data_IF_816446752500
#
_entry.id   IF_816446752500
#
_cell.length_a   1.000
_cell.length_b   1.000
_cell.length_c   1.000
_cell.angle_alpha   90.00
_cell.angle_beta   90.00
_cell.angle_gamma   90.00
#
_symmetry.space_group_name_H-M   'P 1'
#
loop_
_entity.id
_entity.type
_entity.pdbx_description
1 polymer ?
#
# COMPACT_ATOMS: atom_id res chain seq x y z
N UNK A 1 -9.40 18.93 -4.93
CA UNK A 1 -9.88 20.75 -4.19
C UNK A 1 -9.05 21.23 -4.82
N UNK A 2 -7.82 21.23 -4.85
CA UNK A 2 -6.52 22.16 -5.07
C UNK A 2 -6.97 22.55 -6.68
N UNK A 3 -7.05 21.36 -7.59
CA UNK A 3 -7.30 21.51 -9.05
C UNK A 3 -8.87 22.12 -9.04
N UNK A 4 -9.57 22.36 -8.40
CA UNK A 4 -11.51 23.22 -8.30
C UNK A 4 -10.66 24.68 -7.76
N UNK A 5 -9.97 24.91 -6.71
CA UNK A 5 -9.72 26.24 -6.68
C UNK A 5 -8.79 26.87 -7.36
N UNK A 6 -8.14 26.47 -8.30
CA UNK A 6 -7.07 26.50 -9.20
C UNK A 6 -7.97 27.06 -10.57
N UNK A 7 -8.63 26.01 -10.94
CA UNK A 7 -9.92 26.15 -12.19
C UNK A 7 -10.86 27.34 -11.83
N UNK A 8 -11.06 27.62 -10.90
CA UNK A 8 -12.18 28.48 -10.56
C UNK A 8 -11.18 30.29 -9.89
N UNK A 9 -10.10 29.91 -10.13
CA UNK A 9 -9.34 31.68 -9.82
C UNK A 9 -8.85 31.71 -11.62
N UNK A 10 -8.52 30.38 -12.52
CA UNK A 10 -8.10 30.86 -13.92
C UNK A 10 -9.40 31.33 -14.61
N UNK A 11 -10.89 30.54 -14.04
CA UNK A 11 -11.97 31.20 -14.84
C UNK A 11 -12.52 32.48 -14.60
N UNK A 12 -12.16 33.14 -13.03
CA UNK A 12 -12.20 33.79 -12.53
C UNK A 12 -11.25 35.11 -13.71
N UNK A 13 -9.96 34.87 -13.88
CA UNK A 13 -9.34 35.56 -14.71
C UNK A 13 -9.42 35.89 -16.51
N UNK A 14 -10.08 34.64 -16.33
CA UNK A 14 -10.45 34.41 -18.14
C UNK A 14 -11.84 35.34 -18.68
N UNK A 15 -12.30 35.25 -17.68
CA UNK A 15 -13.43 35.75 -17.44
C UNK A 15 -13.60 37.28 -17.18
N UNK A 16 -13.20 37.78 -16.11
CA UNK A 16 -13.18 38.96 -16.13
C UNK A 16 -12.07 39.85 -17.31
N UNK A 17 -11.56 39.28 -18.15
CA UNK A 17 -10.34 40.11 -19.07
C UNK A 17 -11.30 39.70 -20.27
N UNK A 18 -12.48 38.63 -20.78
CA UNK A 18 -13.06 38.41 -21.68
C UNK A 18 -14.30 39.63 -21.44
N UNK A 19 -14.83 40.24 -20.31
CA UNK A 19 -15.24 41.14 -19.96
C UNK A 19 -14.60 42.49 -20.35
N UNK A 20 -13.23 42.63 -20.10
CA UNK A 20 -12.54 44.06 -20.35
C UNK A 20 -12.81 43.76 -21.72
N UNK A 21 -12.39 43.27 -22.86
CA UNK A 21 -12.52 43.10 -23.83
C UNK A 21 -13.73 43.24 -24.65
N UNK A 22 -14.81 42.72 -24.04
CA UNK A 22 -16.30 43.21 -24.89
C UNK A 22 -16.77 44.70 -24.73
N UNK A 23 -16.12 44.63 -23.37
CA UNK A 23 -17.05 46.45 -22.89
C UNK A 23 -15.48 47.64 -23.28
N UNK A 24 -14.33 47.39 -22.97
CA UNK A 24 -14.04 48.56 -23.26
C UNK A 24 -12.80 48.52 -24.69
N UNK A 25 -13.09 47.20 -25.66
CA UNK A 25 -12.30 46.79 -26.92
C UNK A 25 -11.08 47.24 -27.43
N UNK A 26 -11.20 48.40 -28.00
CA UNK A 26 -9.44 48.99 -28.11
C UNK A 26 -8.47 49.03 -27.30
N UNK A 27 -9.49 49.90 -26.03
CA UNK A 27 -8.40 50.24 -24.57
C UNK A 27 -8.73 49.15 -23.56
N UNK A 28 -9.02 48.08 -23.80
CA UNK A 28 -9.37 46.91 -22.75
C UNK A 28 -7.63 46.48 -21.86
N UNK A 29 -6.97 46.07 -22.70
CA UNK A 29 -5.43 46.12 -21.79
C UNK A 29 -4.88 47.36 -20.77
N UNK A 30 -5.73 48.56 -20.86
CA UNK A 30 -5.20 49.35 -19.88
C UNK A 30 -6.14 49.24 -18.75
N UNK A 31 -7.02 48.55 -18.68
CA UNK A 31 -7.89 48.11 -17.49
C UNK A 31 -7.41 46.88 -17.06
N UNK A 32 -7.00 46.17 -17.81
CA UNK A 32 -6.46 44.90 -16.74
C UNK A 32 -6.26 45.03 -15.42
N UNK A 33 -5.39 46.14 -14.70
CA UNK A 33 -5.26 46.31 -13.55
C UNK A 33 -6.68 46.27 -12.90
N UNK A 34 -7.77 46.53 -13.32
CA UNK A 34 -8.91 46.24 -12.42
C UNK A 34 -9.93 44.97 -12.67
N UNK A 35 -8.93 44.20 -13.07
CA UNK A 35 -8.86 42.55 -12.59
C UNK A 35 -7.85 42.00 -12.11
N UNK A 36 -6.66 42.17 -12.09
CA UNK A 36 -5.73 41.45 -11.83
C UNK A 36 -5.59 41.86 -10.44
N UNK A 37 -5.55 43.46 -9.82
CA UNK A 37 -5.49 43.49 -8.52
C UNK A 37 -6.79 42.95 -7.65
N UNK A 38 -7.90 42.86 -7.71
CA UNK A 38 -8.69 42.01 -6.57
C UNK A 38 -8.49 40.64 -7.12
N UNK A 39 -8.46 39.69 -7.93
CA UNK A 39 -7.98 38.26 -8.10
C UNK A 39 -6.80 38.39 -7.36
N UNK A 40 -5.67 38.80 -7.86
CA UNK A 40 -4.58 37.95 -6.73
C UNK A 40 -4.42 38.43 -5.13
N UNK A 41 -5.13 39.74 -4.64
CA UNK A 41 -5.69 40.12 -3.63
C UNK A 41 -6.64 38.78 -2.55
N UNK A 42 -7.25 38.42 -3.86
CA UNK A 42 -8.41 37.25 -3.11
C UNK A 42 -7.74 35.89 -3.35
N UNK A 43 -6.79 35.52 -4.43
CA UNK A 43 -5.62 34.32 -4.44
C UNK A 43 -5.12 34.53 -3.10
N UNK A 44 -3.83 35.40 -2.53
CA UNK A 44 -3.25 35.63 -1.24
C UNK A 44 -4.54 35.51 -0.10
N UNK A 45 -5.86 36.22 -0.21
CA UNK A 45 -6.44 35.66 0.63
C UNK A 45 -6.82 34.44 0.98
N UNK A 46 -7.11 33.29 -0.33
CA UNK A 46 -7.16 31.83 -0.55
C UNK A 46 -6.30 31.20 0.17
N UNK A 47 -5.03 31.83 -0.37
CA UNK A 47 -4.01 30.88 0.22
C UNK A 47 -3.40 31.27 1.75
N UNK A 48 -4.05 32.41 2.02
CA UNK A 48 -3.52 32.12 3.86
C UNK A 48 -4.93 31.31 4.15
N UNK A 49 -6.01 31.44 3.96
CA UNK A 49 -7.02 30.50 4.18
C UNK A 49 -6.73 29.24 4.54
N UNK A 50 -5.86 28.82 2.98
CA UNK A 50 -5.87 27.33 3.31
C UNK A 50 -4.46 26.79 4.28
N UNK A 51 -3.83 27.87 4.71
CA UNK A 51 -2.93 27.30 6.07
C UNK A 51 -4.12 27.90 7.67
N UNK A 52 -5.21 27.80 7.09
CA UNK A 52 -6.05 27.70 8.58
C UNK A 52 -7.11 26.91 8.24
N UNK A 53 -7.47 26.47 9.42
CA UNK A 53 -9.10 25.95 9.56
C UNK A 53 -9.96 25.70 8.75
N UNK A 54 -10.06 27.32 8.44
CA UNK A 54 -11.40 27.78 7.62
C UNK A 54 -11.45 26.84 6.20
N UNK A 55 -10.46 26.79 5.52
CA UNK A 55 -10.25 26.06 4.41
C UNK A 55 -9.10 24.91 3.96
N UNK A 56 -9.77 23.86 5.10
CA UNK A 56 -9.04 22.53 5.70
C UNK A 56 -9.30 21.89 4.50
N UNK A 57 -9.11 21.58 3.25
CA UNK A 57 -8.89 20.60 2.46
C UNK A 57 -8.63 19.17 2.39
N UNK A 58 -7.94 19.03 3.59
CA UNK A 58 -7.64 17.17 4.03
C UNK A 58 -8.53 17.24 5.03
N UNK A 59 -9.09 17.97 5.81
CA UNK A 59 -10.48 17.82 6.54
C UNK A 59 -11.82 17.22 6.07
N UNK A 60 -12.05 18.21 4.62
CA UNK A 60 -12.90 17.83 3.92
C UNK A 60 -12.58 16.59 3.19
N UNK A 61 -11.43 16.11 2.90
CA UNK A 61 -11.27 15.06 1.82
C UNK A 61 -11.57 13.97 2.82
N UNK A 62 -10.99 14.02 4.02
CA UNK A 62 -11.18 12.51 5.30
C UNK A 62 -12.65 12.79 5.76
N UNK A 63 -13.57 13.71 6.14
CA UNK A 63 -15.07 13.49 6.24
C UNK A 63 -15.60 13.04 4.91
N UNK A 64 -15.34 13.01 3.61
CA UNK A 64 -16.09 12.70 2.40
C UNK A 64 -15.39 11.31 2.52
N UNK A 65 -14.59 11.00 2.91
CA UNK A 65 -13.96 9.05 2.38
C UNK A 65 -14.86 8.65 3.91
N UNK A 66 -14.60 8.83 4.70
CA UNK A 66 -15.35 8.67 5.56
C UNK A 66 -16.96 8.14 5.85
N UNK A 67 -17.65 9.51 5.18
CA UNK A 67 -19.44 9.55 4.98
C UNK A 67 -19.18 8.17 3.74
N UNK A 68 -18.53 8.50 2.83
CA UNK A 68 -19.42 7.38 2.07
C UNK A 68 -18.87 5.88 2.28
N UNK A 69 -17.73 5.52 3.07
CA UNK A 69 -17.92 3.95 3.64
C UNK A 69 -19.02 4.01 4.64
N UNK A 70 -19.57 4.61 5.48
CA UNK A 70 -20.38 4.83 6.46
C UNK A 70 -21.85 4.57 5.97
N UNK A 71 -21.91 5.44 4.51
CA UNK A 71 -22.95 5.35 3.73
C UNK A 71 -23.37 4.47 2.83
N UNK A 72 -22.34 3.39 2.68
CA UNK A 72 -22.01 2.76 2.17
C UNK A 72 -21.95 2.33 0.57
N UNK A 73 -21.80 3.53 -0.13
CA UNK A 73 -21.26 4.61 -1.19
C UNK A 73 -20.06 3.66 -1.93
N UNK A 74 -18.98 3.65 -0.58
CA UNK A 74 -17.30 3.65 -0.70
C UNK A 74 -17.96 1.48 0.01
N UNK A 75 -17.71 0.75 -0.82
CA UNK A 75 -17.52 -0.86 -0.27
C UNK A 75 -16.33 -0.79 1.04
N UNK A 76 -16.48 -1.93 1.86
CA UNK A 76 -14.62 -1.31 2.71
C UNK A 76 -14.10 -2.31 1.89
N UNK A 77 -13.66 -3.10 1.06
CA UNK A 77 -12.78 -3.30 -0.24
C UNK A 77 -12.21 -2.33 -1.08
N UNK A 78 -12.88 -1.27 -1.07
CA UNK A 78 -12.09 -0.29 -2.38
C UNK A 78 -12.05 0.85 -1.39
N UNK A 79 -12.48 1.09 0.22
CA UNK A 79 -11.74 2.08 1.27
C UNK A 79 -10.04 1.57 1.27
N UNK A 80 -9.35 3.13 0.72
CA UNK A 80 -8.09 3.20 1.50
C UNK A 80 -7.50 3.89 2.09
N UNK A 81 -6.89 2.79 3.72
CA UNK A 81 -6.89 3.30 4.89
C UNK A 81 -5.80 4.32 4.90
N UNK A 82 -4.49 3.59 3.46
CA UNK A 82 -3.12 4.44 3.25
C UNK A 82 -3.33 5.90 2.55
N UNK A 83 -4.52 5.76 2.08
CA UNK A 83 -4.14 7.51 1.58
C UNK A 83 -4.96 8.24 2.79
N UNK A 84 -5.43 7.61 3.66
CA UNK A 84 -5.89 8.73 4.86
C UNK A 84 -4.41 9.59 5.85
N UNK A 85 -4.09 7.90 6.06
CA UNK A 85 -2.47 8.33 6.80
C UNK A 85 -1.52 9.21 6.00
N UNK A 86 -0.89 8.72 4.55
CA UNK A 86 -0.21 9.13 4.23
C UNK A 86 -0.63 11.08 3.71
N UNK A 87 -2.12 10.83 3.07
CA UNK A 87 -1.90 12.08 2.26
C UNK A 87 -2.22 13.46 3.38
N UNK A 88 -3.70 12.76 3.81
CA UNK A 88 -4.30 13.89 4.74
C UNK A 88 -3.95 14.03 6.32
N UNK A 89 -2.58 13.53 6.68
CA UNK A 89 -2.13 13.80 8.05
C UNK A 89 -2.75 13.17 9.21
N UNK A 90 -2.33 14.36 10.47
CA UNK A 90 -3.09 14.03 11.80
C UNK A 90 -4.29 14.13 11.16
N UNK A 91 -5.51 14.50 10.90
CA UNK A 91 -7.01 13.89 10.62
C UNK A 91 -7.19 12.96 10.04
N UNK A 92 -6.85 12.60 9.36
CA UNK A 92 -6.58 10.61 8.71
C UNK A 92 -6.38 9.81 9.75
N UNK A 93 -5.10 10.27 10.20
CA UNK A 93 -4.47 9.22 11.47
C UNK A 93 -5.84 8.93 12.37
N UNK A 94 -6.26 10.26 12.73
CA UNK A 94 -7.33 10.43 13.97
C UNK A 94 -8.86 9.96 13.86
N UNK A 95 -9.09 9.90 11.88
CA UNK A 95 -10.25 9.16 11.63
C UNK A 95 -9.95 7.70 11.52
N UNK A 96 -9.11 7.29 10.93
CA UNK A 96 -8.19 5.85 11.15
C UNK A 96 -8.74 4.72 12.44
N UNK A 97 -7.78 5.70 13.29
CA UNK A 97 -8.18 5.43 14.90
C UNK A 97 -9.04 5.22 15.58
N UNK A 98 -10.35 6.35 14.83
CA UNK A 98 -11.75 6.20 15.13
C UNK A 98 -12.47 5.26 14.74
N UNK A 99 -11.96 5.30 13.16
CA UNK A 99 -12.40 3.79 12.05
C UNK A 99 -12.84 2.70 12.91
N UNK A 100 -11.34 2.34 13.23
CA UNK A 100 -10.75 1.08 13.44
C UNK A 100 -11.82 0.14 14.64
N UNK A 101 -12.24 0.79 15.70
CA UNK A 101 -13.33 0.62 16.64
C UNK A 101 -14.64 0.84 16.58
N UNK A 102 -15.53 1.17 15.50
CA UNK A 102 -16.78 1.29 14.99
C UNK A 102 -16.80 0.42 13.45
N UNK A 103 -15.51 -0.43 13.37
CA UNK A 103 -15.96 -0.99 11.74
C UNK A 103 -16.05 -2.66 11.91
N UNK A 104 -17.06 -2.96 11.38
CA UNK A 104 -17.40 -4.30 11.66
C UNK A 104 -16.67 -5.61 10.90
N UNK A 105 -16.61 -4.77 9.61
CA UNK A 105 -15.56 -5.66 8.25
C UNK A 105 -14.03 -5.84 8.86
N UNK A 106 -13.38 -7.24 9.45
CA UNK A 106 -12.54 -7.59 9.70
C UNK A 106 -11.22 -7.84 8.82
N UNK A 107 -11.40 -7.28 7.47
CA UNK A 107 -10.22 -7.29 6.48
C UNK A 107 -10.11 -5.83 6.62
N UNK A 108 -11.17 -5.09 6.87
CA UNK A 108 -10.63 -3.70 6.72
C UNK A 108 -9.64 -3.43 7.79
N UNK A 109 -10.65 -3.82 8.73
CA UNK A 109 -9.91 -3.47 9.97
C UNK A 109 -8.35 -4.05 10.27
N UNK A 110 -7.46 -4.73 9.50
CA UNK A 110 -6.47 -5.26 9.77
C UNK A 110 -5.31 -4.04 8.75
N UNK A 111 -6.49 -3.90 7.59
CA UNK A 111 -5.75 -3.05 6.67
C UNK A 111 -5.36 -1.82 7.42
N UNK A 112 -6.71 -0.89 8.32
CA UNK A 112 -6.61 -0.29 8.89
C UNK A 112 -5.56 -0.25 9.90
N UNK A 113 -5.15 -1.22 11.11
CA UNK A 113 -4.38 -1.46 12.06
C UNK A 113 -2.68 -1.50 10.70
N UNK A 114 -2.55 -2.11 9.97
CA UNK A 114 -1.63 -2.65 9.41
C UNK A 114 -1.02 -0.85 8.80
N UNK A 115 -2.20 0.03 8.17
CA UNK A 115 -1.54 1.31 7.40
C UNK A 115 -1.00 2.22 9.55
N UNK A 116 -2.13 1.97 10.06
CA UNK A 116 -1.48 2.96 11.45
C UNK A 116 -0.12 3.07 11.70
N UNK A 117 0.24 1.31 12.15
CA UNK A 117 1.42 0.68 12.46
C UNK A 117 2.39 1.39 11.71
N UNK A 118 2.51 1.07 10.17
CA UNK A 118 3.62 1.48 9.60
C UNK A 118 3.76 2.93 9.71
N UNK A 119 2.49 3.70 9.38
CA UNK A 119 3.21 5.63 9.70
C UNK A 119 3.76 5.42 11.08
N UNK A 120 3.05 4.92 12.25
CA UNK A 120 3.59 5.86 13.63
C UNK A 120 5.06 4.78 13.73
N UNK A 121 5.55 3.93 13.40
CA UNK A 121 6.88 2.98 13.77
C UNK A 121 7.54 2.96 12.66
N UNK A 122 8.62 3.19 12.11
CA UNK A 122 9.53 3.14 11.81
C UNK A 122 9.18 1.63 11.04
N UNK A 123 9.76 0.55 9.72
CA UNK A 123 9.75 -0.47 9.56
C UNK A 123 10.75 -1.12 10.13
N UNK A 124 11.14 -1.58 11.36
CA UNK A 124 12.23 -2.40 12.04
C UNK A 124 11.64 -3.32 11.83
N UNK A 125 12.58 -4.57 12.43
CA UNK A 125 12.58 -5.95 12.97
C UNK A 125 11.23 -6.35 13.57
N UNK A 126 11.28 -5.50 14.43
CA UNK A 126 9.92 -5.56 15.53
C UNK A 126 8.54 -5.66 15.21
N UNK A 127 8.90 -4.28 14.43
CA UNK A 127 7.48 -3.76 13.74
C UNK A 127 7.20 -4.73 12.67
N UNK A 128 7.87 -5.44 11.68
CA UNK A 128 7.60 -6.37 10.71
C UNK A 128 7.28 -8.00 11.22
N UNK A 129 8.02 -8.28 12.48
CA UNK A 129 7.40 -9.52 13.37
C UNK A 129 6.12 -9.37 14.05
N UNK A 130 5.54 -8.04 14.46
CA UNK A 130 4.62 -7.50 15.14
C UNK A 130 3.40 -7.70 13.96
N UNK A 131 3.96 -7.55 12.53
CA UNK A 131 3.17 -7.88 11.42
C UNK A 131 2.52 -9.36 11.02
N UNK A 132 3.74 -10.11 11.20
CA UNK A 132 3.31 -11.48 10.76
C UNK A 132 2.82 -12.61 12.10
N UNK A 133 1.64 -13.02 11.44
CA UNK A 133 0.56 -13.74 12.00
C UNK A 133 2.12 -15.28 12.09
N UNK A 134 2.46 -14.91 13.18
CA UNK A 134 3.13 -16.48 13.52
C UNK A 134 3.01 -16.32 15.29
N UNK A 135 3.21 -18.02 16.05
CA UNK A 135 3.10 -18.00 17.48
C UNK A 135 4.72 -17.56 17.77
N UNK A 136 4.75 -16.30 19.09
CA UNK A 136 5.61 -15.85 19.51
C UNK A 136 6.90 -16.68 19.74
N UNK A 137 6.47 -17.75 20.21
CA UNK A 137 7.90 -18.73 20.73
C UNK A 137 8.02 -18.64 19.48
N UNK A 138 7.71 -19.48 18.25
CA UNK A 138 8.20 -19.60 16.70
C UNK A 138 9.32 -17.84 16.35
N UNK A 139 8.42 -17.20 16.64
CA UNK A 139 8.81 -15.65 16.47
C UNK A 139 10.37 -15.70 16.99
N UNK A 140 9.99 -15.76 18.38
CA UNK A 140 11.43 -15.79 18.55
C UNK A 140 12.89 -16.93 18.55
N UNK A 141 12.57 -18.19 17.99
CA UNK A 141 13.58 -19.11 17.81
C UNK A 141 13.81 -18.85 16.31
N UNK A 142 13.32 -17.74 15.49
CA UNK A 142 14.06 -17.12 14.02
C UNK A 142 15.02 -16.96 14.03
N UNK A 143 16.18 -17.44 13.16
CA UNK A 143 17.26 -16.82 13.17
C UNK A 143 17.76 -15.86 12.71
N UNK A 144 18.79 -14.49 13.85
CA UNK A 144 18.94 -13.50 13.81
C UNK A 144 19.24 -13.35 12.06
N UNK A 145 19.69 -14.00 11.35
CA UNK A 145 20.20 -13.51 9.71
C UNK A 145 18.94 -13.67 8.96
N UNK A 146 17.86 -14.49 9.24
CA UNK A 146 16.51 -14.34 8.67
C UNK A 146 15.96 -13.60 8.17
N UNK A 147 15.89 -12.88 9.96
CA UNK A 147 14.74 -11.83 10.56
C UNK A 147 15.49 -10.55 9.92
N UNK A 148 16.52 -10.11 9.77
CA UNK A 148 17.63 -9.46 8.89
C UNK A 148 17.20 -9.22 7.65
N UNK A 149 17.11 -10.49 6.43
CA UNK A 149 16.42 -10.46 5.59
C UNK A 149 15.24 -10.34 4.87
N UNK A 150 14.36 -10.86 6.36
CA UNK A 150 12.79 -10.15 5.79
C UNK A 150 12.87 -8.66 6.43
N UNK A 151 13.49 -8.37 7.21
CA UNK A 151 14.11 -6.60 6.96
C UNK A 151 14.08 -5.89 5.70
N UNK A 152 15.02 -6.44 4.80
CA UNK A 152 15.73 -6.08 4.01
C UNK A 152 14.74 -6.59 2.62
N UNK A 153 13.85 -7.44 2.83
CA UNK A 153 13.02 -7.74 1.36
C UNK A 153 11.65 -6.81 1.83
N UNK A 154 11.18 -6.52 2.81
CA UNK A 154 10.23 -5.49 3.29
C UNK A 154 10.52 -4.10 2.68
N UNK A 155 12.07 -3.75 3.21
CA UNK A 155 12.35 -2.69 3.02
C UNK A 155 12.10 -1.89 0.98
N UNK A 156 12.55 -3.40 0.40
CA UNK A 156 12.26 -2.99 -1.03
C UNK A 156 10.82 -3.52 -1.80
N UNK A 157 9.72 -4.41 -0.82
CA UNK A 157 8.60 -4.41 -1.24
C UNK A 157 7.81 -3.74 -0.60
N UNK A 158 7.80 -2.36 -0.42
CA UNK A 158 6.86 -1.87 0.61
C UNK A 158 5.70 -2.07 0.39
N UNK A 159 5.31 -2.03 -0.85
CA UNK A 159 4.00 -2.38 -2.08
C UNK A 159 2.80 -3.34 -1.02
N UNK A 160 4.00 -4.34 -1.14
CA UNK A 160 3.42 -5.73 -0.49
C UNK A 160 2.95 -5.70 0.93
N UNK A 161 3.77 -4.92 1.75
CA UNK A 161 3.29 -4.93 2.97
C UNK A 161 2.01 -3.88 3.10
N UNK A 162 2.02 -2.55 2.88
CA UNK A 162 0.94 -1.57 2.41
C UNK A 162 -0.12 -2.43 2.21
N UNK A 163 -0.58 -2.94 1.66
CA UNK A 163 -1.54 -3.89 0.81
C UNK A 163 -2.04 -4.66 1.09
N UNK A 164 -0.85 -5.43 2.47
CA UNK A 164 -1.67 -6.63 3.33
C UNK A 164 -2.79 -6.56 3.83
N UNK A 165 -3.29 -7.48 4.12
CA UNK A 165 -4.85 -8.16 5.17
C UNK A 165 -4.46 -8.91 5.95
N UNK A 166 -2.67 -9.52 5.25
CA UNK A 166 -2.52 -10.72 6.39
C UNK A 166 -0.87 -10.88 6.22
N UNK A 167 -0.32 -11.42 6.83
CA UNK A 167 1.08 -11.70 6.14
C UNK A 167 1.19 -12.64 7.34
N UNK A 168 1.76 -13.89 7.12
CA UNK A 168 1.90 -15.35 7.36
C UNK A 168 3.38 -15.81 7.41
N UNK A 169 3.91 -16.31 8.19
CA UNK A 169 5.14 -16.51 7.53
C UNK A 169 5.18 -18.61 8.78
N UNK A 170 5.65 -19.40 7.72
CA UNK A 170 5.35 -20.70 7.60
C UNK A 170 6.70 -21.60 7.91
N UNK A 171 6.95 -22.61 8.85
CA UNK A 171 8.31 -23.30 8.10
C UNK A 171 7.87 -24.21 6.81
N UNK A 172 8.64 -24.56 6.26
CA UNK A 172 8.24 -25.31 5.13
C UNK A 172 9.95 -26.25 4.44
N UNK A 173 9.84 -27.52 3.95
CA UNK A 173 10.80 -28.22 3.22
C UNK A 173 10.60 -28.21 1.79
N UNK A 174 11.29 -27.69 0.75
CA UNK A 174 11.02 -28.06 -0.53
C UNK A 174 11.81 -28.30 -1.46
N UNK A 175 13.05 -28.51 -0.93
CA UNK A 175 14.91 -29.15 -1.43
C UNK A 175 15.28 -29.75 -1.04
N UNK A 176 14.59 -31.11 -0.17
CA UNK A 176 14.74 -31.78 0.30
C UNK A 176 16.39 -31.70 1.54
N UNK A 177 16.69 -30.46 1.51
CA UNK A 177 18.04 -30.18 2.30
C UNK A 177 17.65 -30.13 3.85
N UNK A 178 18.87 -30.28 5.28
CA UNK A 178 18.51 -30.58 6.40
C UNK A 178 18.32 -28.51 6.89
N UNK A 179 18.67 -28.01 6.11
CA UNK A 179 18.53 -26.02 5.98
C UNK A 179 17.09 -25.77 6.36
N UNK A 180 16.61 -25.19 7.30
CA UNK A 180 15.35 -24.66 7.57
C UNK A 180 14.79 -23.53 6.10
N UNK A 181 13.26 -23.99 5.68
CA UNK A 181 12.78 -23.00 4.86
C UNK A 181 12.04 -22.70 5.53
N UNK A 182 11.45 -21.36 4.78
CA UNK A 182 10.45 -20.87 5.21
C UNK A 182 9.37 -20.19 4.17
N UNK A 183 7.98 -20.76 4.11
CA UNK A 183 6.89 -19.91 3.30
C UNK A 183 6.05 -18.71 4.03
N UNK A 184 6.89 -17.65 3.27
CA UNK A 184 6.45 -16.41 3.70
C UNK A 184 5.12 -15.97 2.83
N UNK A 185 3.92 -15.46 3.17
CA UNK A 185 2.47 -15.91 2.62
C UNK A 185 2.03 -14.16 3.24
N UNK A 186 1.70 -13.51 1.97
CA UNK A 186 0.91 -12.02 1.89
C UNK A 186 -0.01 -12.18 1.04
N UNK A 187 -1.48 -11.85 2.13
CA UNK A 187 -2.50 -11.59 1.54
C UNK A 187 -3.07 -10.40 1.28
N UNK A 188 -3.42 -9.96 -0.05
CA UNK A 188 -3.31 -8.70 -0.35
C UNK A 188 -5.19 -8.63 -0.54
N UNK A 189 -5.30 -7.48 -0.61
CA UNK A 189 -6.88 -7.07 -1.16
C UNK A 189 -6.85 -7.63 -2.65
N UNK A 190 -6.18 -8.39 -3.03
CA UNK A 190 -6.72 -8.51 -4.82
C UNK A 190 -5.70 -10.22 -5.31
N UNK A 191 -4.59 -10.30 -4.45
CA UNK A 191 -3.97 -11.67 -4.68
C UNK A 191 -3.38 -12.37 -3.40
N UNK A 192 -2.85 -13.20 -3.14
CA UNK A 192 -2.12 -14.03 -2.59
C UNK A 192 -0.69 -14.21 -3.07
N UNK A 193 0.44 -13.82 -2.35
CA UNK A 193 1.64 -13.80 -2.84
C UNK A 193 2.57 -14.52 -2.19
N UNK A 194 3.29 -15.68 -2.35
CA UNK A 194 3.86 -16.48 -1.81
C UNK A 194 5.77 -16.71 -2.19
N UNK A 195 6.39 -16.53 -0.96
CA UNK A 195 7.73 -16.64 -1.41
C UNK A 195 8.48 -17.13 -0.29
N UNK A 196 9.34 -18.42 -0.83
CA UNK A 196 10.55 -19.29 0.02
C UNK A 196 11.05 -18.31 0.41
N UNK A 197 12.02 -18.29 1.51
CA UNK A 197 12.89 -17.94 2.34
C UNK A 197 14.15 -19.25 2.74
N UNK A 198 14.87 -18.81 2.24
CA UNK A 198 15.55 -20.59 1.90
C UNK A 198 17.91 -20.07 2.06
N UNK A 199 18.17 -20.82 2.54
CA UNK A 199 19.58 -20.10 2.93
C UNK A 199 20.31 -20.81 1.71
N UNK A 200 21.21 -19.99 0.88
CA UNK A 200 21.48 -19.88 -0.51
C UNK A 200 23.08 -19.38 -0.12
N UNK A 201 24.11 -19.45 -1.48
CA UNK A 201 25.15 -18.65 -1.58
C UNK A 201 25.03 -18.15 -2.59
N UNK A 202 25.42 -16.66 -2.28
CA UNK A 202 25.30 -15.54 -2.97
C UNK A 202 27.37 -15.30 -3.39
N UNK A 203 27.79 -15.36 -4.16
CA UNK A 203 28.96 -14.96 -4.37
C UNK A 203 30.31 -15.73 -3.50
N UNK A 204 30.38 -16.85 -2.90
CA UNK A 204 30.52 -17.64 -2.19
C UNK A 204 30.51 -17.50 -0.28
N UNK A 205 29.52 -16.45 -0.39
CA UNK A 205 28.93 -16.14 0.89
C UNK A 205 27.57 -17.01 1.11
N UNK A 206 27.67 -17.59 2.44
CA UNK A 206 26.18 -17.97 2.79
C UNK A 206 25.37 -17.33 3.11
N UNK A 207 24.39 -17.15 2.73
CA UNK A 207 22.88 -16.29 3.26
C UNK A 207 21.79 -16.60 2.91
N UNK A 208 20.94 -16.13 3.68
CA UNK A 208 19.12 -16.22 3.19
C UNK A 208 18.76 -15.43 1.98
N UNK A 209 17.72 -16.47 1.22
CA UNK A 209 17.43 -15.44 -0.30
C UNK A 209 15.94 -15.60 0.08
N UNK A 210 15.27 -15.01 -0.96
CA UNK A 210 13.78 -14.71 -1.04
C UNK A 210 13.67 -15.67 -2.55
N UNK A 211 13.14 -16.31 -2.73
CA UNK A 211 12.59 -16.95 -4.13
C UNK A 211 11.37 -17.11 -4.21
N UNK A 212 10.32 -16.86 -5.72
CA UNK A 212 9.06 -16.78 -5.76
C UNK A 212 8.37 -17.82 -6.13
N UNK A 213 7.52 -18.18 -6.10
CA UNK A 213 6.41 -19.04 -6.21
C UNK A 213 5.75 -18.66 -7.57
N UNK A 214 5.59 -19.23 -8.87
CA UNK A 214 5.84 -18.93 -10.69
C UNK A 214 4.01 -18.61 -10.42
N UNK A 215 3.25 -18.96 -9.61
CA UNK A 215 1.41 -18.38 -9.68
C UNK A 215 0.94 -17.40 -8.69
N UNK A 216 1.18 -16.33 -9.72
CA UNK A 216 0.02 -15.16 -9.40
C UNK A 216 -1.80 -15.64 -9.12
N UNK A 217 -1.99 -15.99 -8.28
CA UNK A 217 -3.52 -16.99 -7.84
C UNK A 217 -4.53 -15.39 -7.18
N UNK A 218 -5.57 -14.74 -8.52
CA UNK A 218 -6.30 -13.44 -7.99
C UNK A 218 -8.12 -14.09 -8.13
N UNK A 219 -8.46 -13.04 -7.29
CA UNK A 219 -9.85 -13.16 -7.26
C UNK A 219 -10.18 -14.46 -6.25
N UNK A 220 -11.60 -14.72 -6.46
CA UNK A 220 -12.41 -16.18 -5.21
C UNK A 220 -11.18 -17.49 -5.11
N UNK A 221 -10.19 -17.40 -6.19
CA UNK A 221 -9.13 -18.82 -6.21
C UNK A 221 -8.19 -18.23 -4.83
N UNK A 222 -7.71 -16.89 -4.78
CA UNK A 222 -6.84 -16.66 -3.87
C UNK A 222 -7.65 -16.77 -2.32
N UNK A 223 -8.74 -17.04 -2.46
CA UNK A 223 -8.79 -17.22 -0.83
C UNK A 223 -9.16 -18.49 -0.54
N UNK A 224 -10.02 -19.12 -1.52
CA UNK A 224 -9.68 -20.66 -1.05
C UNK A 224 -8.36 -20.98 -1.49
N UNK A 225 -6.70 -20.65 -2.18
CA UNK A 225 -5.89 -20.91 -2.07
C UNK A 225 -5.06 -20.69 0.14
N UNK A 226 -5.64 -19.26 0.12
CA UNK A 226 -5.36 -18.72 1.59
C UNK A 226 -6.02 -19.77 2.69
N UNK A 227 -7.17 -20.09 2.41
CA UNK A 227 -7.99 -21.48 2.95
C UNK A 227 -7.20 -22.62 3.48
N UNK A 228 -6.66 -22.32 2.53
CA UNK A 228 -5.94 -24.21 2.16
C UNK A 228 -4.77 -24.29 2.70
N UNK A 229 -3.66 -23.05 2.71
CA UNK A 229 -2.75 -22.83 3.46
C UNK A 229 -2.68 -22.75 5.00
N UNK A 230 -3.90 -22.59 5.31
CA UNK A 230 -4.46 -21.91 7.04
C UNK A 230 -4.24 -23.53 7.17
N UNK A 231 -5.47 -24.23 6.88
CA UNK A 231 -5.82 -25.44 7.27
C UNK A 231 -4.75 -26.36 7.27
N UNK A 232 -3.45 -26.39 6.34
CA UNK A 232 -2.49 -27.15 6.54
C UNK A 232 -2.87 -28.39 5.50
N UNK A 233 -4.00 -27.96 4.06
CA UNK A 233 -4.79 -28.61 2.95
C UNK A 233 -3.88 -28.55 2.19
N UNK A 234 -2.60 -28.85 1.88
CA UNK A 234 -1.61 -28.89 0.60
C UNK A 234 -0.93 -30.21 0.94
N UNK A 235 -0.25 -30.22 -0.44
CA UNK A 235 0.96 -31.64 -0.32
C UNK A 235 2.08 -30.71 -1.16
N UNK A 236 3.31 -31.58 -0.65
CA UNK A 236 4.68 -31.14 -1.40
C UNK A 236 4.76 -31.94 -2.63
N UNK A 237 4.44 -31.38 -3.66
CA UNK A 237 4.70 -32.24 -5.19
C UNK A 237 5.97 -32.84 -5.46
N UNK A 238 6.68 -33.24 -6.44
CA UNK A 238 7.76 -33.62 -7.12
C UNK A 238 7.89 -32.97 -8.33
N UNK A 239 8.30 -32.18 -8.63
CA UNK A 239 7.90 -31.87 -10.30
C UNK A 239 8.01 -33.08 -11.61
N UNK A 240 7.19 -32.61 -12.23
CA UNK A 240 6.61 -33.81 -13.39
C UNK A 240 7.88 -33.89 -14.21
N UNK A 241 8.84 -32.92 -14.69
CA UNK A 241 9.65 -32.73 -14.94
C UNK A 241 10.87 -32.60 -14.40
N UNK A 242 12.17 -33.48 -14.88
CA UNK A 242 13.35 -32.54 -14.18
C UNK A 242 14.22 -31.99 -15.06
N UNK A 243 14.89 -31.47 -14.11
CA UNK A 243 16.10 -30.15 -14.64
C UNK A 243 16.90 -31.08 -15.53
N UNK A 244 17.61 -29.96 -16.58
CA UNK A 244 18.73 -30.25 -17.11
C UNK A 244 19.60 -29.22 -16.63
N UNK A 245 20.66 -30.18 -16.88
CA UNK A 245 21.94 -29.35 -16.21
C UNK A 245 22.83 -29.30 -17.67
N UNK A 246 23.62 -28.04 -18.13
CA UNK A 246 24.64 -28.10 -18.95
C UNK A 246 25.74 -27.11 -18.69
N UNK A 247 26.67 -27.76 -18.66
CA UNK A 247 28.07 -27.37 -18.02
C UNK A 247 27.48 -26.36 -16.16
N UNK A 248 27.84 -25.43 -16.19
CA UNK A 248 27.37 -24.50 -15.11
C UNK A 248 25.67 -24.25 -15.02
N UNK A 249 25.18 -24.62 -16.06
CA UNK A 249 24.12 -23.84 -16.31
C UNK A 249 22.71 -24.98 -15.97
N UNK A 250 21.64 -24.49 -14.97
CA UNK A 250 20.74 -25.24 -14.83
C UNK A 250 19.60 -24.85 -15.98
N UNK A 251 18.75 -25.73 -16.53
CA UNK A 251 17.72 -25.24 -16.99
C UNK A 251 16.16 -25.84 -16.65
N UNK A 252 15.77 -25.48 -15.94
CA UNK A 252 14.29 -25.65 -15.77
C UNK A 252 12.95 -25.77 -16.36
N UNK A 253 12.22 -26.56 -16.85
CA UNK A 253 11.05 -26.39 -17.86
C UNK A 253 9.74 -25.74 -17.04
N UNK A 254 9.76 -24.25 -17.12
CA UNK A 254 8.78 -23.59 -16.66
C UNK A 254 7.39 -23.83 -17.95
N UNK A 255 6.34 -24.64 -17.71
CA UNK A 255 5.51 -24.63 -18.47
C UNK A 255 4.07 -24.20 -18.03
N UNK A 256 3.37 -23.32 -18.66
CA UNK A 256 2.11 -22.32 -17.87
C UNK A 256 1.07 -22.84 -18.49
N UNK A 257 1.07 -24.27 -18.45
CA UNK A 257 -0.21 -25.18 -18.59
C UNK A 257 -0.25 -25.86 -17.12
#
# INVERSE_FOLDING_TARGET
MWAVLIASVSMTVCVGYVWQLVTHKATWYTRLNTVNRPVTLGLLGLLIATQTPLLDFRGMSVNSQINRLTAGITQPADFDPRYLVNELGRKGLTALESLQHNIDDEQLKRRIHTALTLETKPLTTQTLLDLIDMPDEQKQALPLELVTALEVFARHNTHLFDDATELMLRPIQLDNTPEAEYLFIADTQHRVELRVFYLGVIDGVQGWQSGYMDQKVYGPQSKDLLEALKSDNFEIVEPRFKDIKIGEHRLELHSPF
#
